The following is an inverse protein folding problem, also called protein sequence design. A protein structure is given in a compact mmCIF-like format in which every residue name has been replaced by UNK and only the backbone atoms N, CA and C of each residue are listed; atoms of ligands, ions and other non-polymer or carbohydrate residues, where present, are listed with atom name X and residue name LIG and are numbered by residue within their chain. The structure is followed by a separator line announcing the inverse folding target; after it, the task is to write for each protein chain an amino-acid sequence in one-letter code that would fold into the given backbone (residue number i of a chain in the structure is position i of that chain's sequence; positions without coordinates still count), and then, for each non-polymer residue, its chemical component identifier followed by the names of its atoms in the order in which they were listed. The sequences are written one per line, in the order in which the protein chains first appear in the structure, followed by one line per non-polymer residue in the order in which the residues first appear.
data_IF_437958478639
#
_entry.id   IF_437958478639
#
_cell.length_a   1.000
_cell.length_b   1.000
_cell.length_c   1.000
_cell.angle_alpha   90.00
_cell.angle_beta   90.00
_cell.angle_gamma   90.00
#
_symmetry.space_group_name_H-M   'P 1'
#
loop_
_entity.id
_entity.type
_entity.pdbx_description
1 polymer ?
#
# COMPACT_ATOMS: atom_id res chain seq x y z
N UNK A 1 12.67 -21.06 18.54
CA UNK A 1 13.71 -20.16 17.96
C UNK A 1 12.85 -18.22 18.50
N UNK A 2 13.13 -17.59 19.38
CA UNK A 2 12.59 -16.69 19.78
C UNK A 2 12.20 -15.79 18.64
N UNK A 3 10.76 -15.41 18.40
CA UNK A 3 10.14 -14.68 17.45
C UNK A 3 9.90 -13.39 17.68
N UNK A 4 11.01 -12.50 17.25
CA UNK A 4 11.56 -11.41 17.13
C UNK A 4 10.30 -10.76 16.33
N UNK A 5 9.28 -10.93 16.44
CA UNK A 5 8.38 -10.13 15.53
C UNK A 5 8.17 -8.80 15.55
N UNK A 6 8.88 -8.25 14.20
CA UNK A 6 8.89 -6.71 13.98
C UNK A 6 7.57 -6.78 13.03
N UNK A 7 7.13 -5.92 13.52
CA UNK A 7 5.77 -5.29 12.70
C UNK A 7 6.50 -4.23 11.64
N UNK A 8 6.87 -3.00 12.17
CA UNK A 8 7.47 -2.11 11.27
C UNK A 8 8.30 -0.90 11.48
N UNK A 9 8.95 -0.66 10.31
CA UNK A 9 10.34 -0.10 10.73
C UNK A 9 9.50 1.20 11.35
N UNK A 10 8.68 2.00 10.99
CA UNK A 10 8.38 3.17 11.70
C UNK A 10 8.03 2.88 13.06
N UNK A 11 7.34 2.19 13.52
CA UNK A 11 6.57 1.51 14.87
C UNK A 11 8.32 1.26 15.66
N UNK A 12 9.28 0.33 15.21
CA UNK A 12 10.62 0.40 15.88
C UNK A 12 12.21 1.22 16.05
N UNK A 13 11.55 2.37 15.03
CA UNK A 13 12.60 3.61 14.75
C UNK A 13 12.12 4.84 15.65
N UNK A 14 10.60 4.99 15.86
CA UNK A 14 9.51 5.35 16.77
C UNK A 14 9.36 5.03 18.30
N UNK A 15 9.98 3.70 18.56
CA UNK A 15 9.97 2.95 19.77
C UNK A 15 11.59 3.18 20.52
N UNK A 16 12.68 3.33 19.62
CA UNK A 16 13.99 2.90 19.94
C UNK A 16 14.80 4.26 19.94
N UNK A 17 14.27 5.19 18.88
CA UNK A 17 15.21 6.10 18.98
C UNK A 17 14.53 7.52 19.51
N UNK A 18 15.19 8.91 19.92
CA UNK A 18 14.74 9.50 20.89
C UNK A 18 14.32 11.08 19.40
N UNK A 19 12.98 11.54 19.96
CA UNK A 19 12.34 12.70 18.99
C UNK A 19 13.27 13.64 18.13
N UNK A 20 14.17 13.58 18.39
CA UNK A 20 15.14 14.86 18.32
C UNK A 20 15.91 14.30 16.74
N UNK A 21 16.45 12.69 17.07
CA UNK A 21 16.95 12.03 16.17
C UNK A 21 16.53 11.28 15.30
N UNK A 22 15.28 10.98 15.63
CA UNK A 22 14.00 10.02 14.78
C UNK A 22 13.95 11.26 13.68
N UNK A 23 13.49 12.71 13.81
CA UNK A 23 13.41 13.11 12.91
C UNK A 23 14.41 13.64 11.56
N UNK A 24 16.02 13.09 12.07
CA UNK A 24 16.61 13.35 10.96
C UNK A 24 17.04 11.93 10.35
N UNK A 25 16.96 10.98 11.04
CA UNK A 25 16.74 9.76 10.86
C UNK A 25 15.45 9.23 9.76
N UNK A 26 14.57 9.81 9.94
CA UNK A 26 13.18 10.01 8.62
C UNK A 26 13.54 10.81 7.67
N UNK A 27 14.12 11.82 7.75
CA UNK A 27 15.25 13.02 6.94
C UNK A 27 15.32 12.23 5.53
N UNK A 28 16.70 11.01 5.90
CA UNK A 28 17.28 10.78 5.19
C UNK A 28 16.61 9.28 4.78
N UNK A 29 16.11 8.74 5.78
CA UNK A 29 15.28 7.47 5.18
C UNK A 29 14.26 7.88 3.95
N UNK A 30 13.21 8.79 4.57
CA UNK A 30 12.04 9.08 3.45
C UNK A 30 11.88 10.47 3.18
N UNK A 31 13.06 11.44 3.04
CA UNK A 31 13.13 12.42 2.77
C UNK A 31 12.22 13.80 3.62
N UNK A 32 11.06 13.98 2.92
CA UNK A 32 10.60 15.40 3.95
C UNK A 32 9.14 14.50 5.01
N UNK A 33 9.26 15.11 5.54
CA UNK A 33 8.43 14.85 6.72
C UNK A 33 6.71 14.86 6.13
N UNK A 34 6.04 14.30 5.58
CA UNK A 34 4.76 14.01 4.99
C UNK A 34 3.67 14.42 6.29
N UNK A 35 2.84 15.96 6.02
CA UNK A 35 1.57 15.65 6.98
C UNK A 35 0.30 14.96 6.69
N UNK A 36 -0.11 14.39 7.57
CA UNK A 36 -0.87 13.20 8.20
C UNK A 36 -1.91 14.13 6.81
N UNK A 37 -3.20 13.18 6.72
CA UNK A 37 -4.30 13.67 5.95
C UNK A 37 -5.44 13.24 7.03
N UNK A 38 -6.00 14.53 7.56
CA UNK A 38 -7.44 14.45 8.35
C UNK A 38 -8.78 13.15 8.08
N UNK A 39 -8.11 11.92 8.04
CA UNK A 39 -9.49 11.19 7.18
C UNK A 39 -10.97 10.97 8.09
N UNK A 40 -12.23 10.82 7.72
CA UNK A 40 -13.66 11.15 7.79
C UNK A 40 -13.75 9.80 9.10
N UNK A 41 -14.21 9.76 10.67
CA UNK A 41 -14.22 9.09 11.37
C UNK A 41 -14.94 7.61 10.84
N UNK A 42 -16.05 7.93 10.31
CA UNK A 42 -16.88 6.67 9.89
C UNK A 42 -15.33 5.92 8.96
N UNK A 43 -14.70 6.29 7.88
CA UNK A 43 -13.67 5.65 7.68
C UNK A 43 -13.05 4.59 8.53
N UNK A 44 -12.54 5.49 9.99
CA UNK A 44 -11.56 4.77 10.96
C UNK A 44 -12.43 3.90 11.95
N UNK A 45 -13.63 4.03 11.93
CA UNK A 45 -14.41 3.02 12.69
C UNK A 45 -14.61 2.30 11.56
N UNK A 46 -14.81 1.90 10.25
CA UNK A 46 -14.50 0.68 9.19
C UNK A 46 -13.76 -0.02 9.07
N UNK A 47 -12.33 0.77 8.78
CA UNK A 47 -11.55 0.06 9.04
C UNK A 47 -10.98 -0.53 9.93
N UNK A 48 -10.95 0.06 11.24
CA UNK A 48 -11.40 -1.39 13.25
C UNK A 48 -12.09 -2.32 12.58
N UNK A 49 -13.22 -2.19 12.44
CA UNK A 49 -14.44 -2.88 12.08
C UNK A 49 -13.62 -4.48 11.18
N UNK A 50 -13.57 -4.03 10.19
CA UNK A 50 -12.94 -4.55 9.14
C UNK A 50 -11.44 -5.30 8.97
N UNK A 51 -10.60 -4.38 10.13
CA UNK A 51 -9.50 -5.66 10.20
C UNK A 51 -8.53 -4.67 9.33
N UNK A 52 -8.32 -3.57 8.77
CA UNK A 52 -7.35 -3.33 8.17
C UNK A 52 -6.46 -2.03 8.37
N UNK A 53 -5.53 -1.96 8.11
CA UNK A 53 -4.87 -0.42 8.27
C UNK A 53 -5.16 0.83 7.41
N UNK A 54 -5.71 1.44 8.05
CA UNK A 54 -6.14 2.90 7.46
C UNK A 54 -5.03 4.23 7.57
N UNK A 55 -3.91 4.45 6.64
CA UNK A 55 -3.06 5.79 6.63
C UNK A 55 -3.35 6.70 5.27
N UNK A 56 -3.13 7.89 5.92
CA UNK A 56 -3.13 9.17 4.68
C UNK A 56 -2.36 10.01 4.48
N UNK A 57 -1.41 10.50 3.67
CA UNK A 57 -0.81 11.60 3.72
C UNK A 57 -0.60 12.65 2.75
N UNK A 58 -0.35 13.37 2.86
CA UNK A 58 -0.60 14.86 1.59
C UNK A 58 0.77 14.86 1.07
N UNK A 59 1.10 14.69 -0.07
CA UNK A 59 2.42 15.51 -0.55
C UNK A 59 1.75 16.71 -1.35
N UNK A 60 1.93 17.93 -1.18
CA UNK A 60 2.13 19.08 -1.43
C UNK A 60 3.03 19.64 -2.65
N UNK A 61 2.82 20.24 -3.71
CA UNK A 61 3.34 21.09 -4.18
C UNK A 61 3.44 22.75 -4.56
N UNK A 62 4.50 23.65 -4.61
CA UNK A 62 4.40 24.82 -4.64
C UNK A 62 3.20 25.16 -5.32
N UNK A 63 2.37 26.43 -5.23
CA UNK A 63 1.70 27.11 -5.95
C UNK A 63 2.16 27.37 -7.80
N UNK A 64 1.91 26.84 -8.20
CA UNK A 64 1.86 28.05 -10.05
C UNK A 64 1.56 29.03 -10.13
N UNK A 65 2.31 29.66 -10.58
CA UNK A 65 1.60 31.49 -10.96
C UNK A 65 0.03 31.10 -11.95
N UNK A 66 0.15 30.16 -12.59
CA UNK A 66 -0.28 30.25 -14.11
C UNK A 66 -1.78 28.99 -13.96
N UNK A 67 -0.95 27.93 -13.34
CA UNK A 67 -2.33 26.76 -13.57
C UNK A 67 -2.50 26.63 -12.28
N UNK A 68 -4.23 26.47 -11.96
CA UNK A 68 -4.81 26.10 -10.50
C UNK A 68 -4.58 24.37 -10.13
N UNK A 69 -4.29 24.57 -8.75
CA UNK A 69 -3.46 23.08 -8.26
C UNK A 69 -4.38 21.96 -9.14
N UNK A 70 -3.82 20.96 -9.16
CA UNK A 70 -4.87 19.97 -9.66
C UNK A 70 -4.53 18.52 -8.23
N UNK A 71 -5.35 18.84 -7.21
CA UNK A 71 -5.79 17.89 -6.00
C UNK A 71 -6.10 16.44 -6.93
N UNK A 72 -5.23 15.67 -6.26
CA UNK A 72 -6.04 13.77 -6.94
C UNK A 72 -6.01 12.85 -5.75
N UNK A 73 -6.85 12.42 -5.01
CA UNK A 73 -6.61 11.31 -4.10
C UNK A 73 -6.09 10.14 -4.36
N UNK A 74 -5.40 9.21 -4.35
CA UNK A 74 -4.89 8.02 -4.66
C UNK A 74 -4.98 7.37 -3.65
N UNK A 75 -5.99 5.72 -3.80
CA UNK A 75 -6.06 4.70 -3.22
C UNK A 75 -4.86 3.34 -3.28
N UNK A 76 -4.17 3.25 -2.80
CA UNK A 76 -3.70 2.03 -2.59
C UNK A 76 -3.43 0.89 -1.87
N UNK A 77 -4.93 -0.21 -2.51
CA UNK A 77 -4.90 -1.37 -1.14
C UNK A 77 -4.03 -2.33 -1.49
N UNK A 78 -3.44 -2.88 -0.44
CA UNK A 78 -2.57 -4.17 -0.48
C UNK A 78 -3.35 -4.90 0.69
N UNK A 79 -3.82 -6.10 0.40
CA UNK A 79 -4.17 -7.77 0.94
C UNK A 79 -4.00 -8.34 0.97
N UNK A 80 -4.34 -9.00 1.95
CA UNK A 80 -3.79 -10.72 2.26
C UNK A 80 -4.86 -11.77 1.33
N UNK A 81 -4.03 -12.84 1.27
CA UNK A 81 -4.74 -14.40 0.89
C UNK A 81 -6.10 -14.36 1.84
N UNK A 82 -7.48 -14.61 1.94
CA UNK A 82 -8.55 -14.99 2.91
C UNK A 82 -8.68 -16.06 2.96
N UNK A 83 -8.69 -16.77 2.14
CA UNK A 83 -9.03 -18.37 1.77
C UNK A 83 -8.08 -19.30 1.45
N UNK A 84 -7.12 -20.58 2.12
CA UNK A 84 -6.43 -21.23 2.10
C UNK A 84 -6.15 -21.23 0.46
N UNK A 85 -4.90 -21.56 0.16
CA UNK A 85 -4.64 -22.01 -1.26
C UNK A 85 -4.96 -22.96 -1.64
N UNK A 86 -5.56 -24.25 -1.17
CA UNK A 86 -6.00 -25.03 -1.15
C UNK A 86 -7.86 -25.48 -1.37
N UNK A 87 -8.34 -24.15 -1.36
CA UNK A 87 -9.57 -23.95 -1.76
C UNK A 87 -10.06 -23.65 -3.39
N UNK A 88 -10.91 -24.06 -3.47
CA UNK A 88 -11.51 -23.93 -5.04
C UNK A 88 -11.19 -22.35 -5.67
N UNK A 89 -10.41 -22.30 -6.29
CA UNK A 89 -9.78 -20.76 -7.20
C UNK A 89 -11.13 -19.75 -7.27
N UNK A 90 -12.40 -20.59 -7.66
CA UNK A 90 -13.56 -19.49 -7.72
C UNK A 90 -13.88 -19.03 -6.56
N UNK A 91 -13.77 -19.85 -5.44
CA UNK A 91 -14.10 -19.61 -3.86
C UNK A 91 -12.93 -17.88 -3.52
N UNK A 92 -12.03 -18.55 -3.75
CA UNK A 92 -10.41 -17.80 -3.35
C UNK A 92 -10.90 -16.48 -4.09
N UNK A 93 -11.43 -16.62 -5.19
CA UNK A 93 -11.42 -14.81 -6.40
C UNK A 93 -12.56 -14.44 -5.53
N UNK A 94 -13.85 -15.03 -5.71
CA UNK A 94 -14.83 -14.48 -4.73
C UNK A 94 -14.66 -13.92 -3.50
N UNK A 95 -13.70 -14.40 -2.40
CA UNK A 95 -13.71 -14.20 -1.45
C UNK A 95 -12.87 -12.87 -1.26
N UNK A 96 -11.54 -12.77 -2.77
CA UNK A 96 -10.84 -11.55 -2.60
C UNK A 96 -11.44 -10.29 -3.29
N UNK A 97 -12.07 -10.77 -3.69
CA UNK A 97 -13.61 -9.72 -4.16
C UNK A 97 -14.39 -9.07 -3.45
N UNK A 98 -14.66 -9.74 -2.23
CA UNK A 98 -15.65 -9.47 -0.98
C UNK A 98 -14.73 -8.68 -0.49
N UNK A 99 -13.47 -8.69 0.07
CA UNK A 99 -12.50 -8.77 0.73
C UNK A 99 -12.00 -7.22 0.17
N UNK A 100 -11.49 -6.93 -1.19
CA UNK A 100 -11.29 -5.86 -2.14
C UNK A 100 -11.97 -4.71 -2.03
N UNK A 101 -13.83 -5.47 -2.07
CA UNK A 101 -14.66 -4.55 -2.32
C UNK A 101 -14.72 -3.49 -0.89
N UNK A 102 -14.48 -4.34 0.23
CA UNK A 102 -14.85 -3.62 1.54
C UNK A 102 -14.05 -2.45 2.20
N UNK A 103 -12.59 -2.86 1.10
CA UNK A 103 -11.56 -1.56 1.46
C UNK A 103 -11.96 -0.43 0.66
N UNK A 104 -12.44 -1.02 -0.71
CA UNK A 104 -12.72 0.42 -1.59
C UNK A 104 -13.86 0.78 -1.47
N UNK A 105 -14.51 0.53 -0.70
CA UNK A 105 -15.86 1.31 -0.16
C UNK A 105 -15.62 2.59 1.19
N UNK A 106 -14.62 1.85 2.04
CA UNK A 106 -13.92 2.82 2.92
C UNK A 106 -12.88 3.91 1.86
N UNK A 107 -12.19 3.49 0.94
CA UNK A 107 -11.65 4.59 0.16
C UNK A 107 -12.27 5.44 -0.48
N UNK A 108 -13.74 4.94 -1.00
CA UNK A 108 -14.52 6.22 -1.05
C UNK A 108 -15.12 6.50 -0.53
N UNK A 109 -16.16 6.41 1.06
CA UNK A 109 -15.74 7.18 1.85
C UNK A 109 -14.96 8.53 2.39
N UNK A 110 -13.52 7.92 2.11
CA UNK A 110 -12.06 8.99 1.85
C UNK A 110 -11.69 10.01 0.77
N UNK A 111 -13.44 9.27 -0.02
CA UNK A 111 -13.44 10.68 -1.06
C UNK A 111 -11.86 10.22 -2.13
N UNK A 112 -11.48 9.43 -2.66
CA UNK A 112 -10.56 8.51 -3.50
C UNK A 112 -10.69 8.55 -4.86
N UNK A 113 -10.26 8.83 -5.71
CA UNK A 113 -10.11 9.60 -7.53
C UNK A 113 -10.10 8.15 -7.83
N UNK A 114 -8.60 7.60 -7.72
CA UNK A 114 -8.27 6.65 -8.48
C UNK A 114 -7.53 5.18 -7.30
N UNK A 115 -8.16 4.50 -7.39
CA UNK A 115 -7.53 2.80 -6.74
C UNK A 115 -6.96 2.22 -7.63
N UNK A 116 -5.97 1.82 -7.03
CA UNK A 116 -4.66 0.83 -7.36
C UNK A 116 -4.83 -0.25 -6.44
N UNK A 117 -4.36 -1.65 -6.84
CA UNK A 117 -4.71 -2.59 -6.06
C UNK A 117 -3.28 -3.66 -6.24
N UNK A 118 -2.96 -4.30 -5.43
CA UNK A 118 -1.47 -4.82 -5.79
C UNK A 118 -1.62 -5.79 -7.15
N UNK A 119 -0.29 -6.29 -7.79
CA UNK A 119 0.02 -6.57 -8.96
C UNK A 119 -0.53 -8.53 -8.24
N UNK A 120 -1.49 -9.48 -9.72
CA UNK A 120 -1.67 -10.33 -8.98
C UNK A 120 -2.69 -10.50 -8.15
N UNK A 121 -3.60 -9.38 -8.21
CA UNK A 121 -4.63 -9.31 -6.82
C UNK A 121 -5.90 -10.26 -6.84
N UNK A 122 -6.29 -10.65 -8.17
CA UNK A 122 -6.98 -11.99 -8.36
C UNK A 122 -6.45 -13.24 -8.30
N UNK A 123 -5.35 -13.72 -8.49
CA UNK A 123 -4.62 -14.62 -8.48
C UNK A 123 -3.28 -14.71 -6.93
N UNK A 124 -3.39 -16.15 -6.97
CA UNK A 124 -2.68 -16.25 -5.65
C UNK A 124 -1.41 -16.26 -6.45
N UNK A 125 -0.20 -15.49 -5.88
CA UNK A 125 0.86 -15.51 -6.08
C UNK A 125 1.69 -16.84 -6.22
N UNK A 126 1.54 -17.95 -7.14
CA UNK A 126 2.83 -19.14 -7.16
C UNK A 126 3.45 -18.83 -8.48
N UNK A 127 4.07 -17.95 -9.26
CA UNK A 127 4.63 -17.65 -10.00
C UNK A 127 6.14 -19.08 -10.33
N UNK A 128 6.96 -19.19 -9.20
CA UNK A 128 7.89 -19.94 -8.92
C UNK A 128 8.07 -21.49 -9.09
N UNK A 129 6.78 -22.21 -9.41
CA UNK A 129 6.89 -23.59 -9.25
C UNK A 129 6.20 -24.33 -10.61
N UNK A 130 6.17 -23.46 -11.66
CA UNK A 130 5.33 -23.86 -13.13
C UNK A 130 6.49 -24.10 -14.11
N UNK A 131 6.76 -25.30 -14.98
CA UNK A 131 7.85 -24.78 -16.42
C UNK A 131 6.41 -25.46 -17.36
N UNK A 132 5.16 -25.76 -16.83
CA UNK A 132 4.03 -26.13 -17.67
C UNK A 132 2.75 -25.83 -17.09
N UNK A 133 2.14 -24.87 -17.85
CA UNK A 133 0.98 -24.44 -17.22
C UNK A 133 -0.46 -25.32 -18.19
N UNK A 134 -1.35 -26.16 -16.85
CA UNK A 134 -2.25 -27.05 -17.41
C UNK A 134 -2.94 -25.58 -17.87
N UNK A 135 -4.41 -25.85 -18.91
CA UNK A 135 -5.27 -24.76 -18.84
C UNK A 135 -6.22 -24.65 -17.97
N UNK A 136 -6.22 -24.69 -17.07
CA UNK A 136 -7.14 -24.96 -15.62
C UNK A 136 -6.36 -25.49 -15.02
N UNK A 137 -6.60 -24.83 -13.37
CA UNK A 137 -6.84 -25.45 -12.09
C UNK A 137 -6.35 -26.28 -11.69
N UNK A 138 -5.42 -25.88 -10.68
CA UNK A 138 -5.07 -26.85 -9.51
C UNK A 138 -4.82 -28.75 -9.31
N UNK A 139 -3.92 -28.79 -8.68
CA UNK A 139 -4.40 -28.93 -7.25
C UNK A 139 -2.55 -28.60 -6.03
N UNK A 140 -3.38 -27.54 -4.87
CA UNK A 140 -2.99 -27.88 -3.47
C UNK A 140 -1.28 -27.97 -2.95
N UNK A 141 -0.88 -27.41 -2.32
CA UNK A 141 -0.02 -27.59 -1.10
C UNK A 141 -0.28 -26.55 -0.20
N UNK A 142 0.63 -26.45 1.25
CA UNK A 142 0.12 -25.43 2.13
C UNK A 142 1.51 -24.94 2.21
N UNK A 143 1.69 -23.53 2.70
CA UNK A 143 2.84 -23.01 3.25
C UNK A 143 2.78 -23.11 4.52
N UNK A 144 3.77 -23.76 5.04
CA UNK A 144 4.68 -24.37 6.20
C UNK A 144 4.26 -23.41 7.39
N UNK A 145 4.03 -22.02 7.35
CA UNK A 145 4.34 -20.76 8.48
C UNK A 145 2.76 -20.07 8.16
N UNK A 146 2.40 -20.68 9.60
CA UNK A 146 0.92 -19.85 10.09
C UNK A 146 1.29 -18.41 10.91
N UNK A 147 2.55 -17.93 10.40
CA UNK A 147 2.82 -16.69 11.87
C UNK A 147 3.65 -15.49 10.77
N UNK A 148 3.54 -15.79 9.34
CA UNK A 148 3.95 -14.41 8.30
C UNK A 148 2.47 -14.01 8.33
N UNK A 149 2.09 -12.86 8.90
CA UNK A 149 0.64 -12.12 8.91
C UNK A 149 1.54 -11.35 8.31
N UNK A 150 1.44 -10.68 6.88
CA UNK A 150 1.81 -9.09 6.22
C UNK A 150 0.34 -8.35 6.71
N UNK A 151 0.64 -7.23 7.52
CA UNK A 151 0.21 -6.47 7.84
C UNK A 151 -0.76 -5.63 6.21
N UNK A 152 -2.26 -6.12 6.28
CA UNK A 152 -3.11 -5.74 5.46
C UNK A 152 -3.10 -3.77 5.56
N UNK A 153 -3.19 -3.11 4.54
CA UNK A 153 -2.97 -1.48 4.82
C UNK A 153 -3.85 -0.98 3.50
N UNK A 154 -4.43 -0.01 3.50
CA UNK A 154 -5.04 0.66 2.49
C UNK A 154 -3.89 2.39 2.84
N UNK A 155 -3.19 2.32 1.97
CA UNK A 155 -2.47 3.52 1.68
C UNK A 155 -2.62 4.41 0.88
N UNK A 156 -3.25 5.67 1.61
CA UNK A 156 -3.79 7.05 0.95
C UNK A 156 -2.36 7.87 0.53
N UNK A 157 -2.05 7.73 -0.54
CA UNK A 157 -1.70 8.80 -1.48
C UNK A 157 -2.22 10.02 -2.02
N UNK A 158 -2.58 11.24 -1.37
CA UNK A 158 -2.50 12.17 -2.20
C UNK A 158 -1.76 12.44 -2.84
N UNK A 159 -1.46 12.09 -4.25
CA UNK A 159 -0.52 12.87 -4.50
C UNK A 159 -0.68 13.79 -5.26
N UNK A 160 -0.43 15.48 -5.16
CA UNK A 160 -0.62 16.19 -6.32
C UNK A 160 0.64 16.02 -7.28
N UNK A 161 -0.05 15.22 -8.06
CA UNK A 161 1.32 15.12 -9.48
C UNK A 161 1.33 16.68 -10.74
N UNK A 162 2.23 17.17 -10.27
CA UNK A 162 2.56 18.34 -11.84
C UNK A 162 3.26 17.51 -12.29
N UNK A 163 2.90 17.20 -13.63
CA UNK A 163 3.86 16.62 -14.12
C UNK A 163 4.48 17.60 -15.91
N UNK A 164 5.75 18.17 -15.47
CA UNK A 164 6.20 19.00 -16.52
C UNK A 164 6.97 17.96 -17.40
N UNK A 165 6.69 17.30 -17.78
CA UNK A 165 7.24 16.96 -19.47
C UNK A 165 7.10 15.54 -19.32
N UNK A 166 7.08 14.15 -19.98
CA UNK A 166 7.04 12.81 -20.49
C UNK A 166 8.94 12.37 -20.23
N UNK A 167 8.01 11.19 -19.75
CA UNK A 167 9.55 10.10 -20.26
C UNK A 167 10.61 10.85 -20.63
N UNK A 168 11.84 10.88 -20.01
CA UNK A 168 13.12 11.12 -20.86
C UNK A 168 13.84 10.26 -19.60
N UNK A 169 14.63 9.13 -19.96
CA UNK A 169 15.59 8.22 -19.33
C UNK A 169 16.91 8.87 -18.93
N UNK A 170 17.16 8.40 -17.92
CA UNK A 170 18.46 8.29 -17.32
C UNK A 170 19.55 9.34 -18.27
N UNK A 171 20.44 9.86 -16.86
CA UNK A 171 21.87 10.41 -16.95
C UNK A 171 21.92 11.68 -17.45
N UNK A 172 22.70 12.73 -17.29
CA UNK A 172 23.74 13.22 -16.62
C UNK A 172 23.85 14.28 -15.73
N UNK A 173 24.99 14.46 -14.94
CA UNK A 173 25.13 15.90 -14.01
C UNK A 173 25.91 16.77 -15.38
N UNK A 174 25.66 18.28 -14.85
CA UNK A 174 26.69 18.62 -14.52
C UNK A 174 27.36 19.68 -13.72
N UNK A 175 28.35 19.78 -13.02
CA UNK A 175 28.63 20.94 -12.31
C UNK A 175 28.65 22.11 -12.67
N UNK A 176 28.67 23.27 -11.29
CA UNK A 176 29.14 24.69 -11.62
C UNK A 176 28.49 25.61 -12.30
N UNK A 177 28.15 26.28 -11.19
CA UNK A 177 28.73 27.78 -11.09
C UNK A 177 28.08 28.46 -9.65
#
# INVERSE_FOLDING_TARGET
MSKSTFDSVEMSLEANIPATELKEVKRILYGKELRKLVLPQSALVAALERDFDLHGYVFEAEPEQIRAARTVRVGLIQNKIVLPTDAPVLEQITALHKRVGEMVDVAAACGVNIVCFQEAWTLLNAFHDLPHLPSYFAPVLPCPCDSCTPSQGIYFLAAQQNWPWGWVDGALSPLHS
#
